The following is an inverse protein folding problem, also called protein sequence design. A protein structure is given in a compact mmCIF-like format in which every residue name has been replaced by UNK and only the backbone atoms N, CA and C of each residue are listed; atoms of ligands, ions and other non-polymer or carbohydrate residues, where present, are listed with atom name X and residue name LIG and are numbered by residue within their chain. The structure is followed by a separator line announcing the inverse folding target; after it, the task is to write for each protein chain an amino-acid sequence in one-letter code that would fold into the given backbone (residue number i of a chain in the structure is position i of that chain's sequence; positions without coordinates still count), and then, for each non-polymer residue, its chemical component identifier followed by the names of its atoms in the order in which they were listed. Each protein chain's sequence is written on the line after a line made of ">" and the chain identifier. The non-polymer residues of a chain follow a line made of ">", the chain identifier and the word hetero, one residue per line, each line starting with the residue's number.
data_IF_652256310968
#
_entry.id   IF_652256310968
#
_cell.length_a   1.000
_cell.length_b   1.000
_cell.length_c   1.000
_cell.angle_alpha   90.00
_cell.angle_beta   90.00
_cell.angle_gamma   90.00
#
_symmetry.space_group_name_H-M   'P 1'
#
loop_
_entity.id
_entity.type
_entity.pdbx_description
1 polymer ?
#
# COMPACT_ATOMS: atom_id res chain seq x y z
N UNK A 1 13.59 -6.28 -38.32
CA UNK A 1 13.67 -6.81 -37.00
C UNK A 1 14.68 -6.89 -36.34
N UNK A 2 15.37 -6.54 -35.27
CA UNK A 2 16.75 -7.18 -34.63
C UNK A 2 16.30 -8.92 -34.32
N UNK A 3 17.08 -9.42 -34.19
CA UNK A 3 17.24 -10.97 -34.08
C UNK A 3 17.02 -10.91 -31.87
N UNK A 4 16.55 -12.47 -31.69
CA UNK A 4 16.66 -12.41 -30.71
C UNK A 4 17.76 -12.47 -29.96
N UNK A 5 18.13 -12.70 -30.64
CA UNK A 5 19.82 -13.36 -30.02
C UNK A 5 20.27 -11.46 -29.17
N UNK A 6 20.01 -10.56 -30.36
CA UNK A 6 20.08 -8.98 -30.39
C UNK A 6 19.41 -8.40 -28.96
N UNK A 7 18.39 -8.69 -29.17
CA UNK A 7 17.45 -8.46 -28.00
C UNK A 7 18.31 -9.21 -26.34
N UNK A 8 17.98 -10.36 -26.39
CA UNK A 8 18.90 -10.97 -25.47
C UNK A 8 20.26 -10.42 -24.84
N UNK A 9 21.00 -10.19 -25.73
CA UNK A 9 22.35 -9.91 -25.41
C UNK A 9 22.06 -8.32 -24.64
N UNK A 10 21.21 -7.72 -25.22
CA UNK A 10 21.11 -6.13 -24.45
C UNK A 10 20.26 -6.34 -23.29
N UNK A 11 19.37 -6.79 -23.05
CA UNK A 11 18.60 -7.12 -21.66
C UNK A 11 19.42 -7.27 -20.63
N UNK A 12 20.49 -8.27 -21.11
CA UNK A 12 21.62 -9.06 -19.90
C UNK A 12 22.67 -8.12 -19.40
N UNK A 13 22.71 -7.25 -20.03
CA UNK A 13 23.71 -5.69 -20.23
C UNK A 13 23.36 -4.58 -19.83
N UNK A 14 22.32 -4.61 -19.60
CA UNK A 14 21.28 -3.08 -19.37
C UNK A 14 20.72 -3.05 -17.72
N UNK A 15 21.13 -2.58 -16.75
CA UNK A 15 20.58 -1.77 -15.44
C UNK A 15 19.45 -2.55 -15.38
N UNK A 16 18.79 -2.84 -14.61
CA UNK A 16 17.12 -3.40 -14.65
C UNK A 16 17.09 -2.16 -13.66
N UNK A 17 17.84 -1.33 -12.96
CA UNK A 17 17.38 -0.08 -12.16
C UNK A 17 17.45 0.50 -12.69
N UNK A 18 17.94 1.02 -13.72
CA UNK A 18 17.88 2.65 -14.38
C UNK A 18 16.86 1.94 -15.35
N UNK A 19 16.85 1.42 -16.40
CA UNK A 19 15.44 0.94 -17.25
C UNK A 19 14.72 0.89 -16.11
N UNK A 20 13.70 0.72 -15.32
CA UNK A 20 12.99 0.67 -15.07
C UNK A 20 12.49 1.98 -14.45
N UNK A 21 13.56 2.93 -13.79
CA UNK A 21 13.30 4.08 -14.01
C UNK A 21 13.23 5.54 -14.73
N UNK A 22 13.40 4.61 -16.16
CA UNK A 22 13.42 5.41 -17.34
C UNK A 22 12.14 5.35 -17.52
N UNK A 23 11.47 3.85 -17.84
CA UNK A 23 10.45 3.68 -18.03
C UNK A 23 9.19 4.36 -17.26
N UNK A 24 9.28 4.07 -16.04
CA UNK A 24 8.78 4.89 -14.89
C UNK A 24 7.97 6.32 -15.34
N UNK A 25 9.48 7.30 -15.40
CA UNK A 25 9.25 8.39 -15.87
C UNK A 25 9.04 8.86 -17.05
N UNK A 26 9.00 7.83 -18.04
CA UNK A 26 8.48 7.84 -19.71
C UNK A 26 6.76 7.55 -19.46
N UNK A 27 6.58 6.85 -18.83
CA UNK A 27 4.96 6.43 -18.34
C UNK A 27 4.27 7.43 -17.85
N UNK A 28 5.17 8.16 -17.10
CA UNK A 28 4.65 9.21 -15.92
C UNK A 28 4.05 10.59 -16.60
N UNK A 29 5.58 10.69 -17.62
CA UNK A 29 4.83 12.00 -18.63
C UNK A 29 4.06 12.32 -19.32
N UNK A 30 2.96 10.96 -19.74
CA UNK A 30 1.64 10.91 -20.18
C UNK A 30 0.49 10.94 -19.30
N UNK A 31 0.75 10.95 -17.94
CA UNK A 31 -0.25 10.78 -16.95
C UNK A 31 -0.48 11.80 -15.99
N UNK A 32 -1.87 11.70 -15.61
CA UNK A 32 -2.14 12.95 -14.27
C UNK A 32 -1.16 12.39 -13.29
N UNK A 33 -0.99 13.36 -12.09
CA UNK A 33 -0.27 13.54 -10.71
C UNK A 33 -1.00 12.18 -10.28
N UNK A 34 0.52 11.57 -9.66
CA UNK A 34 0.57 10.35 -8.68
C UNK A 34 -0.17 10.81 -7.59
N UNK A 35 -0.99 10.61 -7.02
CA UNK A 35 -1.61 10.49 -5.21
C UNK A 35 -1.52 9.86 -4.02
N UNK A 36 -1.87 8.29 -4.94
CA UNK A 36 -1.65 7.44 -3.89
C UNK A 36 -0.95 6.30 -4.76
N UNK A 37 0.06 5.59 -3.70
CA UNK A 37 0.77 4.94 -4.17
C UNK A 37 0.93 3.92 -2.99
N UNK A 38 0.45 2.10 -3.75
CA UNK A 38 0.32 0.75 -2.93
C UNK A 38 2.03 0.25 -2.72
N UNK A 39 2.22 -0.22 -1.43
CA UNK A 39 3.86 -0.94 -1.80
C UNK A 39 3.39 -2.45 -1.33
N UNK A 40 3.76 -3.11 -2.33
CA UNK A 40 3.04 -4.72 -2.25
C UNK A 40 4.08 -5.29 -2.34
N UNK A 41 4.57 -6.57 -1.83
CA UNK A 41 5.59 -7.52 -1.68
C UNK A 41 5.43 -8.58 -2.70
N UNK A 42 5.51 -8.80 -3.85
CA UNK A 42 5.35 -10.43 -4.73
C UNK A 42 6.51 -11.18 -4.95
N UNK A 43 6.37 -12.28 -5.29
CA UNK A 43 6.70 -13.25 -5.89
C UNK A 43 6.79 -13.24 -7.21
N UNK A 44 7.83 -13.16 -8.33
CA UNK A 44 7.85 -13.23 -9.70
C UNK A 44 8.25 -14.92 -9.52
N UNK A 45 7.15 -15.36 -10.03
CA UNK A 45 7.00 -17.00 -10.55
C UNK A 45 7.55 -16.59 -11.80
N UNK A 46 8.36 -17.76 -11.27
CA UNK A 46 9.53 -18.24 -13.10
C UNK A 46 10.51 -17.74 -12.73
N UNK A 47 10.89 -16.80 -12.34
CA UNK A 47 11.91 -15.59 -11.96
C UNK A 47 13.05 -16.61 -10.76
N UNK A 48 14.13 -17.32 -11.35
CA UNK A 48 15.14 -17.76 -10.22
C UNK A 48 16.40 -17.16 -10.04
N UNK A 49 16.85 -16.75 -8.72
CA UNK A 49 18.11 -16.62 -8.22
C UNK A 49 19.49 -17.65 -9.17
N UNK A 50 20.25 -17.25 -9.36
CA UNK A 50 21.63 -18.11 -9.24
C UNK A 50 21.50 -19.16 -8.62
N UNK A 51 20.98 -19.31 -7.27
CA UNK A 51 20.76 -20.60 -6.32
C UNK A 51 20.04 -21.06 -6.27
N UNK A 52 18.89 -20.61 -7.51
CA UNK A 52 17.14 -20.95 -7.73
C UNK A 52 16.38 -20.69 -6.90
N UNK A 53 16.44 -19.69 -5.87
CA UNK A 53 15.48 -19.88 -4.85
C UNK A 53 14.74 -18.13 -5.79
N UNK A 54 13.44 -18.17 -5.46
CA UNK A 54 12.18 -17.31 -5.85
C UNK A 54 12.93 -16.07 -5.96
N UNK A 55 12.48 -15.46 -6.91
CA UNK A 55 12.95 -13.82 -6.88
C UNK A 55 11.85 -12.98 -5.70
N UNK A 56 11.97 -12.51 -4.77
CA UNK A 56 10.72 -11.93 -4.14
C UNK A 56 11.23 -10.17 -4.22
N UNK A 57 10.25 -9.31 -5.07
CA UNK A 57 9.96 -7.79 -5.12
C UNK A 57 9.13 -7.46 -3.91
N UNK A 58 9.54 -6.19 -3.55
CA UNK A 58 8.76 -5.34 -3.26
C UNK A 58 8.37 -3.92 -3.88
N UNK A 59 7.20 -3.95 -4.79
CA UNK A 59 7.35 -2.88 -5.94
C UNK A 59 6.23 -1.52 -4.98
N UNK A 60 6.46 -0.60 -5.62
CA UNK A 60 5.51 0.89 -5.59
C UNK A 60 4.91 1.20 -6.80
N UNK A 61 3.47 1.28 -7.00
CA UNK A 61 2.63 1.35 -8.17
C UNK A 61 1.66 2.77 -7.83
N UNK A 62 1.75 3.25 -8.62
CA UNK A 62 0.34 4.25 -8.91
C UNK A 62 -0.57 4.17 -8.96
N UNK A 63 -2.02 3.79 -8.04
CA UNK A 63 -2.86 3.17 -7.66
C UNK A 63 -3.85 3.80 -9.03
N UNK A 64 -3.73 4.76 -9.17
CA UNK A 64 -5.00 5.56 -10.45
C UNK A 64 -4.45 5.16 -12.05
N UNK A 65 -3.06 4.96 -12.20
CA UNK A 65 -2.53 4.87 -13.63
C UNK A 65 -2.12 3.04 -13.51
N UNK A 66 -1.94 2.28 -12.78
CA UNK A 66 -0.98 0.89 -12.51
C UNK A 66 0.13 1.40 -13.39
N UNK A 67 0.91 2.17 -13.12
CA UNK A 67 2.11 2.05 -12.94
C UNK A 67 2.83 1.84 -12.00
N UNK A 68 4.27 0.96 -12.18
CA UNK A 68 4.97 0.23 -11.04
C UNK A 68 6.22 1.86 -11.33
N UNK A 69 6.14 2.21 -10.25
CA UNK A 69 7.25 3.65 -10.08
C UNK A 69 8.49 3.20 -9.76
N UNK A 70 8.65 2.19 -8.48
CA UNK A 70 10.03 1.48 -8.33
C UNK A 70 10.04 0.21 -8.02
N UNK A 71 10.83 -0.63 -8.08
CA UNK A 71 10.71 -2.39 -7.20
C UNK A 71 11.91 -2.58 -7.26
N UNK A 72 12.30 -2.85 -5.69
CA UNK A 72 13.30 -3.68 -5.19
C UNK A 72 13.25 -5.13 -4.91
N UNK A 73 14.51 -5.72 -5.16
CA UNK A 73 14.63 -7.26 -5.16
C UNK A 73 14.28 -7.08 -3.44
N UNK A 74 13.73 -8.42 -2.84
CA UNK A 74 14.07 -8.39 -1.57
C UNK A 74 15.38 -9.92 -1.38
N UNK A 75 16.37 -9.06 -0.54
CA UNK A 75 17.40 -10.29 -0.36
C UNK A 75 17.01 -11.91 0.02
N UNK A 76 17.19 -12.64 -0.67
CA UNK A 76 16.37 -14.26 0.09
C UNK A 76 16.87 -14.45 1.17
N UNK A 77 17.12 -13.82 2.26
CA UNK A 77 17.15 -14.27 4.12
C UNK A 77 16.70 -12.82 4.61
N UNK A 78 16.17 -12.04 3.76
CA UNK A 78 15.85 -10.58 4.55
C UNK A 78 14.11 -10.67 4.13
N UNK A 79 13.61 -10.16 4.95
CA UNK A 79 12.11 -9.54 5.06
C UNK A 79 11.69 -8.11 4.26
N UNK A 80 10.94 -7.52 4.09
CA UNK A 80 10.28 -6.70 3.08
C UNK A 80 10.56 -5.57 4.04
N UNK A 81 10.52 -5.56 5.45
CA UNK A 81 10.93 -3.80 6.30
C UNK A 81 12.02 -3.29 5.35
N UNK A 82 13.65 -3.83 5.76
CA UNK A 82 14.86 -3.44 5.27
C UNK A 82 14.48 -2.52 3.36
N UNK A 83 13.49 -3.11 2.43
CA UNK A 83 13.97 -2.93 1.16
C UNK A 83 12.43 -1.08 1.35
N UNK A 84 11.92 -1.31 1.82
CA UNK A 84 10.67 -0.19 1.82
C UNK A 84 11.44 1.16 1.66
N UNK A 85 12.73 1.39 2.70
CA UNK A 85 13.38 2.92 2.60
C UNK A 85 14.12 2.75 1.40
N UNK A 86 15.11 1.87 0.88
CA UNK A 86 15.50 1.57 -0.66
C UNK A 86 14.07 2.52 -1.54
N UNK A 87 13.15 1.28 -1.37
CA UNK A 87 12.26 1.42 -2.37
C UNK A 87 11.82 3.03 -2.20
N UNK A 88 11.15 3.45 -1.56
CA UNK A 88 10.86 5.46 -1.11
C UNK A 88 11.73 5.61 -1.96
N UNK A 89 12.92 6.00 -1.65
CA UNK A 89 13.78 6.80 -1.94
C UNK A 89 14.12 6.51 -3.92
N UNK A 90 13.87 5.34 -4.10
CA UNK A 90 13.82 5.03 -5.78
C UNK A 90 12.14 6.15 -6.52
N UNK A 91 11.42 5.82 -5.66
CA UNK A 91 9.68 6.53 -5.83
C UNK A 91 10.03 7.82 -5.51
N UNK A 92 10.83 8.55 -5.04
CA UNK A 92 11.60 10.23 -4.95
C UNK A 92 12.20 10.40 -5.91
N UNK A 93 13.33 9.75 -6.73
CA UNK A 93 13.93 9.70 -7.68
C UNK A 93 12.80 9.90 -8.92
N UNK A 94 11.81 9.25 -8.91
CA UNK A 94 10.99 9.05 -10.19
C UNK A 94 9.79 10.16 -9.88
N UNK A 95 9.77 10.13 -8.78
CA UNK A 95 8.53 11.54 -8.27
C UNK A 95 8.59 13.07 -8.80
N UNK A 96 10.16 13.11 -8.29
CA UNK A 96 10.63 13.89 -8.10
C UNK A 96 10.71 14.99 -6.22
N UNK A 97 9.49 14.60 -5.35
CA UNK A 97 9.17 14.70 -3.90
C UNK A 97 8.38 13.62 -3.60
N UNK A 98 8.13 13.39 -2.60
CA UNK A 98 7.71 12.73 -2.14
C UNK A 98 6.10 13.52 -1.22
N UNK A 99 6.46 14.77 -1.14
CA UNK A 99 5.50 15.73 -0.89
C UNK A 99 3.97 15.49 -1.00
N UNK A 100 2.86 15.72 -0.29
CA UNK A 100 1.20 15.08 -0.40
C UNK A 100 1.22 14.04 -0.97
N UNK A 101 2.24 13.26 -0.99
CA UNK A 101 2.22 11.46 -1.68
C UNK A 101 1.49 10.68 -0.31
N UNK A 102 0.13 9.93 -0.91
CA UNK A 102 -0.29 9.09 0.43
C UNK A 102 0.36 7.22 -0.17
N UNK A 103 0.86 6.78 0.83
CA UNK A 103 1.37 5.45 0.83
C UNK A 103 0.72 4.80 1.61
N UNK A 104 0.35 3.78 0.56
CA UNK A 104 -0.57 2.65 0.88
C UNK A 104 0.23 1.33 1.66
N UNK A 105 0.56 1.18 2.47
CA UNK A 105 1.45 -0.40 2.53
C UNK A 105 0.28 -1.21 3.98
N UNK A 106 0.73 -2.57 3.09
CA UNK A 106 0.40 -4.12 4.29
C UNK A 106 0.38 -3.46 5.37
N UNK A 107 0.14 -4.56 6.20
CA UNK A 107 0.48 -4.97 8.24
C UNK A 107 1.62 -4.73 8.54
N UNK A 108 2.60 -5.13 7.37
CA UNK A 108 4.27 -5.34 7.65
C UNK A 108 4.89 -4.12 7.70
N UNK A 109 3.83 -3.07 7.16
CA UNK A 109 4.99 -1.66 7.11
C UNK A 109 4.38 -1.12 8.45
N UNK A 110 3.69 -1.42 9.23
CA UNK A 110 3.00 -0.66 10.37
C UNK A 110 4.25 -0.19 10.98
N UNK A 111 5.14 0.19 10.92
CA UNK A 111 6.32 0.63 11.38
C UNK A 111 6.37 2.29 12.03
N UNK A 112 6.91 2.48 13.22
CA UNK A 112 7.00 3.76 13.32
C UNK A 112 8.01 4.29 12.90
N UNK A 113 9.50 3.62 12.41
CA UNK A 113 10.22 4.53 11.40
C UNK A 113 9.89 4.76 9.94
N UNK A 114 8.79 3.75 9.47
CA UNK A 114 8.25 4.14 8.18
C UNK A 114 7.39 5.51 8.03
N UNK A 115 6.76 5.35 8.98
CA UNK A 115 5.70 6.71 9.24
C UNK A 115 6.33 8.00 9.58
N UNK A 116 7.90 8.03 10.09
CA UNK A 116 8.64 9.21 10.63
C UNK A 116 9.58 9.27 9.26
N UNK A 117 9.69 8.42 8.16
CA UNK A 117 10.38 8.43 6.82
C UNK A 117 9.75 9.31 6.04
N UNK A 118 8.31 8.39 5.87
CA UNK A 118 7.67 9.33 5.37
C UNK A 118 6.91 10.92 5.74
N UNK A 119 6.33 10.82 6.91
CA UNK A 119 6.36 12.37 7.33
C UNK A 119 7.84 13.19 7.06
N UNK A 120 8.95 12.91 7.29
CA UNK A 120 9.82 13.96 7.37
C UNK A 120 9.70 14.16 5.42
N UNK A 121 9.31 13.54 4.60
CA UNK A 121 9.13 13.66 3.83
C UNK A 121 8.03 14.65 3.07
N UNK A 122 7.25 14.92 3.75
CA UNK A 122 5.97 15.29 3.31
C UNK A 122 4.68 14.86 3.32
N UNK A 123 5.26 12.96 3.19
CA UNK A 123 4.45 11.78 2.40
C UNK A 123 3.44 11.74 3.65
N UNK A 124 1.83 10.76 3.21
CA UNK A 124 1.45 10.40 4.01
C UNK A 124 1.79 8.64 4.08
N UNK A 125 1.10 8.41 5.42
CA UNK A 125 0.80 6.53 5.36
C UNK A 125 -0.43 5.92 5.70
N UNK A 126 -1.00 5.41 4.63
CA UNK A 126 -1.98 4.58 5.39
C UNK A 126 -1.71 2.74 5.73
N UNK A 127 -1.53 2.54 6.23
CA UNK A 127 -1.43 1.27 6.95
C UNK A 127 -2.27 0.52 7.91
N UNK A 128 -2.23 -1.11 7.54
CA UNK A 128 -3.18 -2.11 8.13
C UNK A 128 -2.64 -2.25 9.72
N UNK A 129 -3.38 -2.64 10.98
CA UNK A 129 -3.03 -2.35 12.07
C UNK A 129 -3.29 -4.23 12.39
N UNK A 130 -2.41 -5.29 12.16
CA UNK A 130 -2.87 -6.65 12.97
C UNK A 130 -2.17 -7.01 14.23
N UNK A 131 -1.67 -8.62 14.16
CA UNK A 131 -1.02 -8.72 15.46
C UNK A 131 0.11 -8.69 15.56
N UNK A 132 1.00 -7.90 14.20
CA UNK A 132 2.46 -7.36 14.55
C UNK A 132 2.77 -6.11 15.12
N UNK A 133 1.23 -5.32 15.40
CA UNK A 133 1.34 -4.12 16.10
C UNK A 133 0.26 -4.26 17.07
N UNK A 134 0.57 -5.01 18.08
CA UNK A 134 -0.72 -5.29 19.08
C UNK A 134 -1.39 -4.10 20.36
N UNK A 135 -0.23 -3.42 20.61
CA UNK A 135 -0.53 -2.35 21.39
C UNK A 135 -1.49 -1.09 19.94
N UNK A 136 -1.24 -0.85 19.32
CA UNK A 136 -2.26 -0.43 18.21
C UNK A 136 -3.12 -0.75 17.65
N UNK A 137 -3.20 -1.81 17.89
CA UNK A 137 -4.35 -2.90 17.07
C UNK A 137 -5.55 -3.16 18.21
N UNK A 138 -4.67 -3.33 19.59
CA UNK A 138 -6.03 -3.41 20.54
C UNK A 138 -6.43 -1.87 20.62
N UNK A 139 -5.56 -0.60 20.66
CA UNK A 139 -5.77 0.74 20.74
C UNK A 139 -7.27 1.40 20.04
N UNK A 140 -6.91 0.63 18.55
CA UNK A 140 -8.07 0.87 17.24
C UNK A 140 -9.40 -0.15 17.43
N UNK A 141 -9.11 -1.26 17.94
CA UNK A 141 -10.28 -2.20 18.34
C UNK A 141 -11.36 -1.66 19.13
N UNK A 142 -10.64 -0.84 19.85
CA UNK A 142 -11.22 -0.52 21.55
C UNK A 142 -11.91 0.72 21.21
N UNK A 143 -11.66 1.62 20.14
CA UNK A 143 -12.75 2.96 19.67
C UNK A 143 -14.20 2.17 19.90
N UNK A 144 -15.18 3.71 20.19
CA UNK A 144 -16.16 3.32 20.13
C UNK A 144 -17.28 3.50 19.12
N UNK A 145 -16.24 2.15 18.14
CA UNK A 145 -17.17 2.15 16.50
C UNK A 145 -18.50 1.71 16.37
N UNK A 146 -19.27 1.27 18.57
CA UNK A 146 -20.94 1.00 17.71
C UNK A 146 -21.62 2.48 17.39
N UNK A 147 -21.05 3.50 18.25
CA UNK A 147 -21.50 4.89 17.94
C UNK A 147 -21.02 5.61 16.90
N UNK A 148 -19.97 5.34 16.27
CA UNK A 148 -19.50 6.00 14.92
C UNK A 148 -20.17 5.58 13.82
N UNK A 149 -21.04 6.29 13.05
CA UNK A 149 -21.62 6.35 11.89
C UNK A 149 -21.04 5.84 10.57
N UNK A 150 -21.77 4.85 9.92
CA UNK A 150 -21.56 4.44 8.39
C UNK A 150 -21.11 5.72 7.51
N UNK A 151 -20.00 5.78 7.28
CA UNK A 151 -18.88 6.52 6.64
C UNK A 151 -19.43 6.66 5.37
N UNK A 152 -18.97 5.55 4.75
CA UNK A 152 -19.57 4.44 3.62
C UNK A 152 -20.12 3.18 3.46
N UNK A 153 -20.85 2.77 2.51
CA UNK A 153 -21.11 1.14 2.29
C UNK A 153 -21.52 1.04 0.89
N UNK A 154 -20.62 0.00 0.17
CA UNK A 154 -20.89 -0.14 -0.51
C UNK A 154 -21.07 -1.96 -1.01
N UNK A 155 -21.92 -2.09 -1.85
CA UNK A 155 -22.75 -3.38 -2.12
C UNK A 155 -22.17 -3.83 -3.61
N UNK A 156 -21.76 -5.22 -3.89
CA UNK A 156 -21.29 -5.78 -5.11
C UNK A 156 -22.04 -7.21 -5.59
N UNK A 157 -22.03 -7.50 -6.46
CA UNK A 157 -22.65 -8.81 -6.55
C UNK A 157 -22.29 -9.44 -7.83
N UNK A 158 -21.49 -10.41 -7.80
CA UNK A 158 -21.01 -10.87 -9.06
C UNK A 158 -20.70 -12.48 -8.68
N UNK A 159 -20.34 -13.28 -10.13
CA UNK A 159 -19.92 -14.53 -10.15
C UNK A 159 -20.46 -15.48 -8.97
N UNK A 160 -22.04 -15.18 -8.40
CA UNK A 160 -22.23 -16.23 -7.78
C UNK A 160 -21.85 -15.71 -6.29
N UNK A 161 -21.62 -14.23 -5.75
CA UNK A 161 -20.89 -14.09 -4.31
C UNK A 161 -21.82 -12.32 -4.25
N UNK A 162 -22.34 -12.08 -3.47
CA UNK A 162 -22.60 -10.79 -2.84
C UNK A 162 -21.61 -10.12 -2.06
N UNK A 163 -20.96 -9.34 -1.94
CA UNK A 163 -20.19 -8.91 -0.71
C UNK A 163 -20.50 -7.04 -0.32
N UNK A 164 -20.77 -6.85 0.98
CA UNK A 164 -20.61 -5.44 1.38
C UNK A 164 -19.35 -5.20 2.25
N UNK A 165 -19.19 -4.13 1.38
CA UNK A 165 -18.21 -3.26 2.82
C UNK A 165 -18.45 -2.06 3.63
N UNK A 166 -18.48 -2.13 4.83
CA UNK A 166 -18.64 -0.65 5.23
C UNK A 166 -17.61 -0.25 5.92
N UNK A 167 -17.50 1.04 5.84
CA UNK A 167 -15.98 1.97 6.55
C UNK A 167 -16.93 3.02 7.42
N UNK A 168 -15.97 2.98 8.43
CA UNK A 168 -16.43 3.64 9.61
C UNK A 168 -14.72 4.43 9.81
N UNK A 169 -14.48 5.81 10.46
CA UNK A 169 -13.58 6.21 10.32
C UNK A 169 -13.71 7.60 11.36
N UNK A 170 -12.85 7.91 12.59
CA UNK A 170 -12.83 8.45 13.57
C UNK A 170 -11.27 9.27 13.50
N UNK A 171 -11.63 10.10 14.00
CA UNK A 171 -10.34 11.43 13.70
C UNK A 171 -9.77 10.85 15.70
N UNK A 172 -8.44 10.70 15.54
CA UNK A 172 -7.36 9.71 16.62
C UNK A 172 -6.50 10.94 17.04
N UNK A 173 -6.18 11.93 16.10
CA UNK A 173 -5.49 12.98 16.83
C UNK A 173 -5.80 13.80 17.52
N UNK A 174 -6.06 13.47 19.06
CA UNK A 174 -6.19 14.19 20.21
C UNK A 174 -5.03 13.47 21.25
N UNK A 175 -5.18 14.44 22.30
CA UNK A 175 -4.35 14.43 23.52
C UNK A 175 -4.92 12.49 24.08
N UNK A 176 -3.78 11.25 24.23
CA UNK A 176 -4.17 10.27 24.62
C UNK A 176 -4.84 9.45 23.01
N UNK A 177 -4.71 9.67 22.06
CA UNK A 177 -4.47 9.41 21.01
C UNK A 177 -4.11 7.94 20.47
N UNK A 178 -4.00 7.21 19.07
CA UNK A 178 -3.35 6.01 18.74
C UNK A 178 -1.69 6.56 19.27
N UNK A 179 -1.12 5.32 19.86
CA UNK A 179 0.50 5.21 19.97
C UNK A 179 1.30 5.21 18.59
N UNK A 180 0.38 5.67 17.97
CA UNK A 180 1.34 5.68 16.18
C UNK A 180 1.76 6.55 15.67
N UNK A 181 2.68 6.81 15.29
CA UNK A 181 3.13 8.20 14.34
C UNK A 181 2.13 9.21 13.54
N UNK A 182 1.80 9.82 13.24
CA UNK A 182 1.53 10.70 12.64
C UNK A 182 -0.49 10.46 12.66
N UNK A 183 -0.41 10.22 13.13
CA UNK A 183 -1.95 9.01 12.85
C UNK A 183 -2.72 9.86 13.58
N UNK A 184 -3.69 10.59 11.94
CA UNK A 184 -4.68 10.78 12.01
C UNK A 184 -6.26 10.41 12.40
N UNK A 185 -6.32 9.63 11.79
CA UNK A 185 -7.54 8.77 11.53
C UNK A 185 -7.14 7.50 11.61
N UNK A 186 -8.33 6.48 12.41
CA UNK A 186 -8.55 5.35 12.56
C UNK A 186 -9.40 4.98 11.74
N UNK A 187 -9.78 3.82 11.22
CA UNK A 187 -10.52 3.27 10.03
C UNK A 187 -10.51 1.88 10.73
N UNK A 188 -12.32 1.52 10.58
CA UNK A 188 -12.62 0.16 10.57
C UNK A 188 -13.58 -0.05 8.86
N UNK A 189 -13.06 -1.35 8.42
CA UNK A 189 -13.63 -1.76 7.26
C UNK A 189 -14.12 -3.37 7.62
N UNK A 190 -15.36 -3.46 7.70
CA UNK A 190 -15.85 -4.63 7.69
C UNK A 190 -16.52 -5.00 6.17
N UNK A 191 -16.06 -6.46 5.88
CA UNK A 191 -16.26 -6.88 4.41
C UNK A 191 -17.34 -7.96 5.25
N UNK A 192 -18.98 -8.39 4.50
CA UNK A 192 -19.49 -9.18 4.46
C UNK A 192 -19.54 -9.45 3.43
N UNK A 193 -19.51 -11.43 3.26
CA UNK A 193 -19.07 -11.83 2.00
C UNK A 193 -20.60 -13.46 2.55
N UNK A 194 -21.32 -13.27 1.28
CA UNK A 194 -22.12 -14.59 1.35
C UNK A 194 -21.71 -15.14 -0.56
N UNK A 195 -21.27 -16.43 -0.25
CA UNK A 195 -20.95 -17.45 -1.63
C UNK A 195 -21.98 -18.20 -0.93
N UNK A 196 -22.83 -19.23 -2.15
CA UNK A 196 -23.89 -20.10 -2.26
C UNK A 196 -24.26 -20.34 -0.71
N UNK A 197 -25.27 -19.34 -0.08
CA UNK A 197 -25.69 -19.19 1.04
C UNK A 197 -25.10 -19.21 2.41
N UNK A 198 -23.52 -19.23 2.19
CA UNK A 198 -22.39 -19.23 3.72
C UNK A 198 -22.17 -17.61 3.88
N UNK A 199 -21.99 -17.12 5.03
CA UNK A 199 -21.89 -15.63 4.88
C UNK A 199 -20.60 -15.88 5.97
N UNK A 200 -19.33 -15.12 5.52
CA UNK A 200 -18.17 -14.84 6.13
C UNK A 200 -18.24 -13.41 6.62
N UNK A 201 -17.71 -13.04 7.61
CA UNK A 201 -17.33 -11.73 7.74
C UNK A 201 -15.99 -11.58 8.89
N UNK A 202 -15.41 -10.27 8.13
CA UNK A 202 -14.21 -9.87 8.22
C UNK A 202 -14.03 -8.70 8.35
N UNK A 203 -13.27 -8.01 9.70
CA UNK A 203 -13.01 -6.83 9.97
C UNK A 203 -11.11 -6.59 9.94
N UNK A 204 -11.04 -5.59 9.23
CA UNK A 204 -9.55 -5.11 9.09
C UNK A 204 -9.94 -3.56 9.92
N UNK A 205 -8.24 -3.37 10.32
CA UNK A 205 -8.32 -1.68 11.42
C UNK A 205 -6.95 -1.21 10.53
N UNK A 206 -7.53 -0.19 10.34
CA UNK A 206 -5.92 0.64 9.77
C UNK A 206 -6.15 2.50 10.38
N UNK A 207 -4.97 2.80 10.36
CA UNK A 207 -4.64 3.87 10.65
C UNK A 207 -3.78 5.36 9.45
N UNK A 208 -4.56 6.44 9.55
CA UNK A 208 -3.74 6.51 8.24
C UNK A 208 -3.31 8.15 8.85
N UNK A 209 -2.38 9.09 8.08
CA UNK A 209 -2.21 10.12 8.73
C UNK A 209 -2.39 11.44 8.48
N UNK A 210 -3.83 11.00 7.06
CA UNK A 210 -4.51 11.92 6.64
C UNK A 210 -5.77 12.47 7.34
N UNK A 211 -6.11 14.10 7.73
CA UNK A 211 -7.06 14.32 8.48
C UNK A 211 -8.41 13.73 7.74
N UNK A 212 -9.98 13.84 8.72
CA UNK A 212 -10.62 13.46 7.48
C UNK A 212 -11.30 14.73 6.83
N UNK A 213 -10.86 16.03 6.44
CA UNK A 213 -11.20 16.65 5.58
C UNK A 213 -10.36 15.88 4.48
N UNK A 214 -9.61 15.32 4.19
CA UNK A 214 -8.36 15.50 3.36
C UNK A 214 -8.65 13.52 2.92
N UNK A 215 -9.46 12.70 3.92
CA UNK A 215 -9.52 11.57 3.83
C UNK A 215 -10.83 11.37 3.81
N UNK A 216 -11.79 11.25 3.25
CA UNK A 216 -13.23 10.81 3.84
C UNK A 216 -13.39 9.22 3.84
N UNK A 217 -14.72 8.73 4.51
CA UNK A 217 -14.77 6.96 4.62
C UNK A 217 -14.56 6.12 3.36
N UNK A 218 -15.35 7.23 1.56
CA UNK A 218 -14.99 6.80 0.50
C UNK A 218 -13.82 6.69 -0.23
N UNK A 219 -13.00 7.44 0.52
CA UNK A 219 -11.82 7.59 -0.33
C UNK A 219 -10.77 6.65 0.38
N UNK A 220 -11.06 6.41 1.51
CA UNK A 220 -10.25 5.24 2.59
C UNK A 220 -10.95 3.87 2.10
N UNK A 221 -11.55 4.02 2.23
CA UNK A 221 -12.49 2.56 1.24
C UNK A 221 -12.31 1.96 -0.52
N UNK A 222 -11.40 3.06 -0.94
CA UNK A 222 -11.19 2.69 -2.19
C UNK A 222 -9.64 2.61 -1.67
N UNK A 223 -8.67 3.47 -1.61
CA UNK A 223 -6.88 3.34 -0.98
C UNK A 223 -7.01 2.00 -0.18
N UNK A 224 -7.82 1.40 0.69
CA UNK A 224 -7.50 -0.34 0.95
C UNK A 224 -7.80 -0.99 0.60
N UNK A 225 -8.29 -0.83 -0.48
CA UNK A 225 -8.34 -1.73 -1.89
C UNK A 225 -6.61 -1.84 -2.97
N UNK A 226 -6.16 -1.08 -2.51
CA UNK A 226 -4.87 -1.04 -3.08
C UNK A 226 -3.80 -2.23 -2.40
N UNK A 227 -3.89 -2.21 -1.36
CA UNK A 227 -3.00 -2.98 -0.57
C UNK A 227 -3.06 -4.70 -1.02
#
# INVERSE_FOLDING_TARGET
>A
MPAAMTVWRLLIRIDAVVLSQLLARWLRSRTTPVLVVAVEGKVACGARLSDGRQVHLLSAYDTSTGIVLAQVQIAAKSNEIPAFTPLLHQVEIVLGSLDGVLVVADALHAQVGHADLLAAGGAHLMVTAKSNQPKLFAQIKALPWAQVPVGTQTRETGHGRKETRTVKALTVATPGGLGFPNAQQAVRITRTRTIKGKTSRETSYLTISLPAGQARPADLGTWARSE
#
